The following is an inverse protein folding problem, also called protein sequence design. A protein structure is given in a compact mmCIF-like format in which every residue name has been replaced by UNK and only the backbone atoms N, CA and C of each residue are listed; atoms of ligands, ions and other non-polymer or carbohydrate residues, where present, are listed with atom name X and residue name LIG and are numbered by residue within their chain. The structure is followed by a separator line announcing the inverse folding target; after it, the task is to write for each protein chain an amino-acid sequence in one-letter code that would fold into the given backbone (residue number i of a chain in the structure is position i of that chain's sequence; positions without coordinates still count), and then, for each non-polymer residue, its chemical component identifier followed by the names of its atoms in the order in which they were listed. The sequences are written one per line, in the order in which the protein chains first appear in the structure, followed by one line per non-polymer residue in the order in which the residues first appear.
data_IF_787590310205
#
_entry.id   IF_787590310205
#
_cell.length_a   1.000
_cell.length_b   1.000
_cell.length_c   1.000
_cell.angle_alpha   90.00
_cell.angle_beta   90.00
_cell.angle_gamma   90.00
#
_symmetry.space_group_name_H-M   'P 1'
#
loop_
_entity.id
_entity.type
_entity.pdbx_description
1 polymer ?
#
# COMPACT_ATOMS: atom_id res chain seq x y z
N UNK A 1 -1.85 8.67 -31.12
CA UNK A 1 -2.74 10.06 -30.05
C UNK A 1 -2.38 10.24 -28.70
N UNK A 2 -2.43 11.87 -28.91
CA UNK A 2 -1.72 12.74 -27.50
C UNK A 2 -3.16 13.40 -27.02
N UNK A 3 -3.04 13.42 -25.89
CA UNK A 3 -3.69 14.92 -24.60
C UNK A 3 -2.83 15.76 -24.42
N UNK A 4 -3.49 16.57 -25.04
CA UNK A 4 -2.43 18.52 -24.66
C UNK A 4 -3.54 18.60 -23.09
N UNK A 5 -1.94 18.94 -22.28
CA UNK A 5 -1.99 19.56 -20.93
C UNK A 5 -1.50 21.07 -21.20
N UNK A 6 -1.71 21.96 -20.50
CA UNK A 6 -1.42 23.42 -20.74
C UNK A 6 -1.55 24.06 -19.09
N UNK A 7 -0.29 24.34 -18.66
CA UNK A 7 -0.37 25.11 -17.28
C UNK A 7 -0.67 26.37 -17.70
N UNK A 8 -1.65 27.51 -16.94
CA UNK A 8 -2.48 28.50 -16.81
C UNK A 8 -1.62 29.76 -16.65
N UNK A 9 -0.68 28.74 -15.56
CA UNK A 9 0.22 29.86 -15.24
C UNK A 9 1.68 30.30 -15.81
N UNK A 10 2.14 29.51 -16.14
CA UNK A 10 3.32 29.55 -17.16
C UNK A 10 3.32 29.61 -18.60
N UNK A 11 2.09 28.72 -19.06
CA UNK A 11 1.89 28.70 -21.17
C UNK A 11 1.85 27.21 -20.97
N UNK A 12 3.10 26.52 -20.54
CA UNK A 12 3.89 25.77 -21.00
C UNK A 12 2.96 24.50 -21.30
N UNK A 13 3.42 24.06 -22.21
CA UNK A 13 2.45 22.43 -22.83
C UNK A 13 2.92 21.37 -22.48
N UNK A 14 2.26 20.12 -22.59
CA UNK A 14 2.65 19.00 -22.05
C UNK A 14 1.80 18.45 -23.07
N UNK A 15 2.68 16.92 -23.48
CA UNK A 15 1.92 16.19 -24.62
C UNK A 15 1.47 14.18 -24.15
N UNK A 16 0.36 14.89 -23.73
CA UNK A 16 0.24 13.32 -22.80
C UNK A 16 0.20 11.99 -23.81
N UNK A 17 1.00 11.09 -23.95
CA UNK A 17 0.87 9.68 -24.79
C UNK A 17 0.61 8.49 -23.71
N UNK A 18 1.13 8.52 -22.67
CA UNK A 18 1.17 7.59 -21.62
C UNK A 18 -0.53 6.95 -20.97
N UNK A 19 -1.41 7.66 -21.11
CA UNK A 19 -2.98 7.54 -21.08
C UNK A 19 -2.90 6.43 -21.98
N UNK A 20 -2.51 6.59 -23.10
CA UNK A 20 -2.66 4.73 -23.74
C UNK A 20 -2.48 3.84 -23.32
N UNK A 21 -2.02 3.80 -22.46
CA UNK A 21 -1.28 2.52 -21.75
C UNK A 21 -2.01 2.20 -20.06
N UNK A 22 -3.54 3.02 -20.37
CA UNK A 22 -3.77 2.62 -19.27
C UNK A 22 -4.54 1.51 -19.45
N UNK A 23 -5.14 0.35 -17.83
CA UNK A 23 -5.54 -0.91 -17.88
C UNK A 23 -7.13 -0.36 -17.73
N UNK A 24 -7.52 0.47 -17.47
CA UNK A 24 -8.95 0.70 -17.07
C UNK A 24 -9.28 2.51 -18.06
N UNK A 25 -10.26 1.14 -18.65
CA UNK A 25 -11.44 2.29 -19.48
C UNK A 25 -12.30 3.18 -18.91
N UNK A 26 -12.33 4.57 -19.32
CA UNK A 26 -12.19 5.96 -18.57
C UNK A 26 -13.62 5.78 -17.68
N UNK A 27 -13.23 5.99 -16.45
CA UNK A 27 -14.03 5.90 -15.28
C UNK A 27 -15.51 6.52 -15.30
N UNK A 28 -15.42 7.74 -16.08
CA UNK A 28 -16.71 8.34 -16.55
C UNK A 28 -17.70 8.14 -17.52
N UNK A 29 -17.96 7.48 -18.59
CA UNK A 29 -18.72 7.58 -19.63
C UNK A 29 -20.00 8.67 -19.08
N UNK A 30 -20.14 9.89 -20.05
CA UNK A 30 -21.42 10.70 -19.95
C UNK A 30 -21.05 11.61 -18.81
N UNK A 31 -20.75 11.16 -17.23
CA UNK A 31 -20.82 11.86 -15.84
C UNK A 31 -19.73 11.65 -15.82
N UNK A 32 -19.26 12.64 -15.41
CA UNK A 32 -17.67 13.34 -14.39
C UNK A 32 -17.99 12.91 -13.13
N UNK A 33 -17.30 11.48 -12.65
CA UNK A 33 -17.01 11.01 -11.21
C UNK A 33 -16.17 11.62 -10.21
N UNK A 34 -14.97 12.89 -10.86
CA UNK A 34 -13.32 12.63 -10.43
C UNK A 34 -13.35 13.37 -9.04
N UNK A 35 -14.61 13.96 -8.39
CA UNK A 35 -14.55 14.26 -6.66
C UNK A 35 -15.31 13.19 -5.95
N UNK A 36 -15.39 11.40 -6.41
CA UNK A 36 -15.94 10.34 -5.65
C UNK A 36 -14.35 9.98 -4.58
N UNK A 37 -14.58 10.07 -3.79
CA UNK A 37 -13.17 10.15 -2.95
C UNK A 37 -12.55 8.31 -2.98
N UNK A 38 -14.08 7.55 -3.09
CA UNK A 38 -13.50 5.81 -2.69
C UNK A 38 -13.89 4.91 -4.12
N UNK A 39 -13.84 5.24 -5.43
CA UNK A 39 -14.71 5.37 -6.46
C UNK A 39 -14.54 3.49 -6.56
N UNK A 40 -15.34 2.99 -6.83
CA UNK A 40 -15.27 1.44 -6.97
C UNK A 40 -14.32 0.79 -8.24
N UNK A 41 -14.12 1.51 -9.06
CA UNK A 41 -12.69 1.49 -10.18
C UNK A 41 -11.41 1.45 -9.34
N UNK A 42 -11.28 2.12 -8.82
CA UNK A 42 -10.12 1.90 -7.99
C UNK A 42 -9.55 1.38 -6.68
N UNK A 43 -10.54 0.28 -6.62
CA UNK A 43 -10.90 -1.07 -5.90
C UNK A 43 -10.34 -2.25 -6.36
N UNK A 44 -9.18 -2.95 -5.26
CA UNK A 44 -8.96 -4.52 -6.12
C UNK A 44 -10.09 -5.32 -4.84
N UNK A 45 -11.23 -5.71 -5.34
CA UNK A 45 -12.47 -6.19 -5.10
C UNK A 45 -11.88 -7.30 -4.36
N UNK A 46 -12.50 -8.55 -3.01
CA UNK A 46 -12.34 -9.50 -2.36
C UNK A 46 -12.89 -10.35 -3.58
N UNK A 47 -11.91 -11.61 -4.21
CA UNK A 47 -12.14 -12.52 -5.00
C UNK A 47 -12.10 -13.68 -4.43
N UNK A 48 -13.01 -14.72 -4.77
CA UNK A 48 -12.95 -15.68 -3.83
C UNK A 48 -12.22 -17.12 -5.13
N UNK A 49 -12.39 -16.52 -6.34
CA UNK A 49 -11.15 -17.39 -7.60
C UNK A 49 -10.25 -16.29 -7.93
N UNK A 50 -9.08 -16.94 -8.60
CA UNK A 50 -8.44 -16.66 -9.44
C UNK A 50 -8.80 -16.16 -10.57
N UNK A 51 -7.94 -14.89 -10.93
CA UNK A 51 -8.03 -14.54 -12.54
C UNK A 51 -8.13 -15.39 -13.22
N UNK A 52 -8.91 -15.44 -14.66
CA UNK A 52 -8.86 -16.16 -15.56
C UNK A 52 -7.31 -16.25 -15.98
N UNK A 53 -6.87 -17.85 -16.08
CA UNK A 53 -5.05 -17.84 -16.60
C UNK A 53 -4.75 -16.91 -18.07
N UNK A 54 -5.16 -16.86 -19.08
CA UNK A 54 -5.17 -15.85 -20.20
C UNK A 54 -5.00 -14.38 -19.99
N UNK A 55 -5.78 -14.13 -18.55
CA UNK A 55 -5.79 -12.74 -18.08
C UNK A 55 -4.29 -12.63 -17.19
N UNK A 56 -4.45 -13.48 -16.52
CA UNK A 56 -2.96 -13.34 -15.68
C UNK A 56 -1.79 -13.53 -16.51
N UNK A 57 -1.81 -14.55 -17.28
CA UNK A 57 -0.55 -14.48 -18.17
C UNK A 57 -0.32 -13.12 -19.16
N UNK A 58 -1.40 -12.07 -19.88
CA UNK A 58 -1.61 -11.38 -20.17
C UNK A 58 -0.78 -10.00 -19.31
N UNK A 59 -1.02 -10.15 -17.83
CA UNK A 59 -0.91 -9.15 -16.95
C UNK A 59 0.30 -9.17 -16.62
N UNK A 60 1.01 -10.58 -16.63
CA UNK A 60 2.25 -10.90 -15.93
C UNK A 60 3.05 -10.92 -17.16
N UNK A 61 2.64 -10.94 -18.64
CA UNK A 61 3.83 -10.40 -19.62
C UNK A 61 4.03 -8.69 -20.26
N UNK A 62 3.40 -8.08 -19.88
CA UNK A 62 2.62 -6.35 -19.57
C UNK A 62 3.74 -6.01 -18.81
N UNK A 63 3.77 -6.52 -17.44
CA UNK A 63 4.63 -6.86 -16.30
C UNK A 63 6.17 -6.49 -16.57
N UNK A 64 6.36 -7.93 -16.72
CA UNK A 64 7.33 -8.87 -17.33
C UNK A 64 7.95 -7.41 -18.68
N UNK A 65 7.82 -7.03 -19.85
CA UNK A 65 8.21 -6.40 -20.40
C UNK A 65 8.72 -5.26 -20.09
N UNK A 66 7.51 -4.38 -19.19
CA UNK A 66 8.09 -3.20 -18.51
C UNK A 66 9.41 -3.07 -17.51
N UNK A 67 8.99 -4.09 -16.83
CA UNK A 67 10.59 -4.26 -16.08
C UNK A 67 11.83 -4.18 -16.98
N UNK A 68 11.70 -5.44 -18.02
CA UNK A 68 12.92 -5.63 -18.53
C UNK A 68 13.64 -4.88 -19.88
N UNK A 69 12.73 -3.84 -20.49
CA UNK A 69 12.17 -2.71 -20.81
C UNK A 69 12.89 -1.46 -20.31
N UNK A 70 12.82 -1.57 -18.66
CA UNK A 70 13.71 -0.29 -18.22
C UNK A 70 14.99 -0.26 -17.28
N UNK A 71 15.54 -1.67 -18.33
CA UNK A 71 17.06 -2.25 -17.27
C UNK A 71 17.73 -2.81 -18.62
N UNK A 72 17.49 -3.78 -19.66
CA UNK A 72 18.42 -4.47 -20.23
C UNK A 72 17.85 -4.70 -21.53
N UNK A 73 16.94 -4.15 -22.08
CA UNK A 73 16.34 -4.25 -23.37
C UNK A 73 15.31 -5.40 -23.59
N UNK A 74 14.58 -5.20 -24.57
CA UNK A 74 13.76 -6.51 -24.63
C UNK A 74 14.21 -7.66 -25.89
N UNK A 75 15.23 -7.52 -26.38
CA UNK A 75 16.15 -8.42 -27.17
C UNK A 75 17.01 -9.62 -26.69
N UNK A 76 16.82 -9.48 -25.20
CA UNK A 76 17.76 -10.31 -24.51
C UNK A 76 17.12 -11.83 -24.15
N UNK A 77 18.18 -12.87 -24.59
CA UNK A 77 17.92 -14.15 -24.23
C UNK A 77 16.64 -14.19 -22.81
N UNK A 78 17.57 -13.36 -21.96
CA UNK A 78 16.54 -13.79 -20.34
C UNK A 78 15.36 -13.18 -20.51
N UNK A 79 15.01 -12.37 -20.99
CA UNK A 79 13.51 -11.72 -21.27
C UNK A 79 12.85 -12.77 -21.94
N UNK A 80 13.02 -13.57 -22.67
CA UNK A 80 12.39 -14.60 -23.24
C UNK A 80 12.31 -15.90 -22.82
N UNK A 81 13.67 -16.25 -21.80
CA UNK A 81 13.60 -17.52 -20.42
C UNK A 81 12.39 -17.02 -19.64
N UNK A 82 12.67 -15.49 -18.83
CA UNK A 82 11.88 -15.40 -17.93
C UNK A 82 10.31 -15.44 -18.21
N UNK A 83 9.72 -14.71 -19.58
CA UNK A 83 8.39 -15.20 -19.88
C UNK A 83 8.34 -16.39 -19.95
N UNK A 84 8.97 -17.67 -20.65
CA UNK A 84 8.64 -19.19 -20.45
C UNK A 84 8.53 -19.68 -19.36
N UNK A 85 9.56 -19.00 -18.31
CA UNK A 85 9.10 -19.66 -17.14
C UNK A 85 8.00 -19.20 -16.11
N UNK A 86 7.16 -17.82 -16.36
CA UNK A 86 6.31 -17.14 -15.39
C UNK A 86 5.14 -17.99 -16.19
N UNK A 87 5.00 -17.98 -17.39
CA UNK A 87 4.24 -18.81 -18.52
C UNK A 87 4.00 -21.03 -17.85
N UNK A 88 5.33 -21.06 -17.45
CA UNK A 88 5.38 -22.30 -16.83
C UNK A 88 4.61 -22.76 -15.80
N UNK A 89 5.40 -21.88 -14.66
CA UNK A 89 4.67 -21.17 -13.13
C UNK A 89 3.30 -21.94 -13.02
N UNK A 90 2.43 -20.41 -14.50
CA UNK A 90 1.33 -20.18 -14.26
C UNK A 90 0.32 -21.12 -14.49
N UNK A 91 1.22 -22.48 -15.58
CA UNK A 91 0.45 -23.37 -15.65
C UNK A 91 0.47 -24.37 -15.06
N UNK A 92 1.50 -24.68 -14.08
CA UNK A 92 1.47 -25.53 -12.93
C UNK A 92 0.84 -25.53 -11.88
N UNK A 93 0.85 -23.95 -11.25
CA UNK A 93 0.48 -23.86 -10.08
C UNK A 93 -0.65 -22.73 -9.78
N UNK A 94 -1.71 -22.17 -10.96
CA UNK A 94 -2.23 -21.34 -11.37
C UNK A 94 -1.55 -19.82 -10.92
N UNK A 95 -0.51 -19.45 -10.76
CA UNK A 95 0.35 -18.35 -10.18
C UNK A 95 1.68 -18.42 -10.63
N UNK A 96 2.51 -16.85 -10.49
CA UNK A 96 3.92 -17.59 -10.72
C UNK A 96 4.25 -16.25 -9.13
N UNK A 97 5.44 -16.56 -8.93
CA UNK A 97 6.32 -15.75 -7.88
C UNK A 97 7.16 -14.22 -8.69
N UNK A 98 7.05 -13.72 -7.96
CA UNK A 98 8.09 -12.26 -8.87
C UNK A 98 9.62 -12.62 -7.92
N UNK A 99 10.35 -12.26 -9.03
CA UNK A 99 12.11 -12.21 -8.01
C UNK A 99 12.13 -11.05 -7.51
N UNK A 100 13.02 -11.05 -6.25
CA UNK A 100 13.58 -9.57 -5.48
C UNK A 100 13.58 -8.58 -6.60
N UNK A 101 13.93 -8.61 -7.67
CA UNK A 101 14.86 -7.30 -8.11
C UNK A 101 13.34 -6.44 -9.21
N UNK A 102 12.74 -7.81 -9.23
CA UNK A 102 10.94 -7.83 -10.16
C UNK A 102 9.91 -6.87 -9.17
N UNK A 103 10.06 -7.61 -8.21
CA UNK A 103 9.29 -6.83 -6.60
C UNK A 103 9.65 -5.29 -6.42
N UNK A 104 11.05 -5.24 -6.27
CA UNK A 104 11.47 -3.58 -5.83
C UNK A 104 11.35 -2.87 -6.90
N UNK A 105 11.25 -3.20 -8.67
CA UNK A 105 10.65 -2.31 -9.79
C UNK A 105 9.13 -2.41 -9.63
N UNK A 106 8.77 -3.12 -9.24
CA UNK A 106 6.88 -2.90 -8.98
C UNK A 106 6.38 -2.29 -7.70
N UNK A 107 7.23 -2.65 -7.22
CA UNK A 107 6.82 -1.09 -5.45
C UNK A 107 7.10 0.10 -6.05
N UNK A 108 8.44 0.37 -6.50
CA UNK A 108 8.95 1.93 -7.16
C UNK A 108 8.18 2.38 -7.94
N UNK A 109 7.61 1.57 -9.29
CA UNK A 109 6.74 1.74 -10.18
C UNK A 109 4.82 2.09 -9.84
N UNK A 110 4.67 1.40 -8.77
CA UNK A 110 3.19 1.20 -8.20
C UNK A 110 3.30 3.06 -7.54
N UNK A 111 4.26 3.53 -6.60
CA UNK A 111 3.94 4.61 -5.79
C UNK A 111 4.59 5.70 -6.73
N UNK A 112 5.37 5.68 -8.35
CA UNK A 112 5.49 6.51 -9.49
C UNK A 112 4.13 6.30 -10.09
N UNK A 113 3.31 5.87 -10.06
CA UNK A 113 2.19 5.50 -10.90
C UNK A 113 0.50 6.54 -9.69
N UNK A 114 0.85 6.52 -8.64
CA UNK A 114 -0.15 7.18 -7.39
C UNK A 114 -0.40 7.95 -8.25
N UNK A 115 -1.79 8.20 -8.75
CA UNK A 115 -2.40 9.62 -9.46
C UNK A 115 -3.02 10.79 -7.64
N UNK A 116 -2.70 9.87 -7.02
CA UNK A 116 -2.83 10.92 -5.69
C UNK A 116 -1.78 11.43 -4.59
N UNK A 117 -0.43 10.95 -5.11
CA UNK A 117 0.51 10.99 -4.60
C UNK A 117 1.22 11.97 -4.88
N UNK A 118 1.09 13.20 -4.11
CA UNK A 118 2.22 14.97 -4.68
C UNK A 118 3.42 14.47 -4.40
N UNK A 119 3.90 14.04 -3.56
CA UNK A 119 5.57 13.11 -3.24
C UNK A 119 6.35 12.54 -3.99
N UNK A 120 5.61 11.94 -5.24
CA UNK A 120 6.28 10.97 -6.51
C UNK A 120 7.46 11.45 -6.32
N UNK A 121 8.33 12.83 -6.70
CA UNK A 121 9.57 12.94 -7.20
C UNK A 121 10.31 12.09 -6.04
N UNK A 122 10.22 11.66 -5.13
CA UNK A 122 10.79 10.54 -4.59
C UNK A 122 10.94 8.88 -4.59
N UNK A 123 10.07 9.19 -5.69
CA UNK A 123 9.25 7.52 -5.95
C UNK A 123 10.92 6.12 -6.50
N UNK A 124 12.21 6.78 -6.55
CA UNK A 124 12.96 5.91 -6.97
C UNK A 124 13.64 5.57 -5.56
N UNK A 125 13.58 6.28 -4.53
CA UNK A 125 14.11 6.57 -3.34
C UNK A 125 13.43 5.39 -2.36
N UNK A 126 12.78 4.23 -2.81
CA UNK A 126 11.98 3.67 -1.64
C UNK A 126 12.81 2.41 -1.42
N UNK A 127 12.65 1.92 0.03
CA UNK A 127 13.55 0.67 0.92
C UNK A 127 12.58 -0.04 0.45
N UNK A 128 12.31 -1.79 0.37
CA UNK A 128 11.93 -2.40 -0.03
C UNK A 128 12.30 -4.00 1.09
N UNK A 129 11.43 -4.09 2.19
CA UNK A 129 11.27 -5.03 2.69
C UNK A 129 10.42 -6.39 2.32
N UNK A 130 11.37 -7.46 1.98
CA UNK A 130 10.43 -8.39 1.22
C UNK A 130 10.44 -9.79 2.25
N UNK A 131 9.31 -9.50 3.18
CA UNK A 131 8.73 -10.28 3.52
C UNK A 131 7.62 -11.22 3.44
N UNK A 132 7.59 -11.81 1.72
CA UNK A 132 6.86 -12.75 1.53
C UNK A 132 7.18 -14.11 2.07
N UNK A 133 7.84 -14.39 2.87
CA UNK A 133 8.24 -15.70 3.49
C UNK A 133 7.56 -15.65 4.80
N UNK A 134 7.15 -14.54 5.07
CA UNK A 134 5.98 -14.61 6.64
C UNK A 134 5.03 -15.55 6.71
N UNK A 135 4.30 -15.70 7.47
CA UNK A 135 3.56 -16.92 7.52
C UNK A 135 2.56 -16.86 9.00
N UNK A 136 3.16 -15.94 9.64
CA UNK A 136 2.11 -15.52 10.71
C UNK A 136 1.95 -14.60 11.38
N UNK A 137 1.01 -14.17 12.20
CA UNK A 137 0.87 -12.60 12.20
C UNK A 137 1.98 -11.94 13.32
N UNK A 138 2.75 -13.00 14.14
CA UNK A 138 4.05 -12.44 15.31
C UNK A 138 4.89 -11.88 14.00
N UNK A 139 4.81 -12.93 12.82
CA UNK A 139 6.14 -12.59 11.52
C UNK A 139 5.41 -11.23 11.51
N UNK A 140 4.68 -11.01 11.19
CA UNK A 140 4.41 -9.76 10.63
C UNK A 140 4.41 -8.59 11.24
N UNK A 141 4.43 -8.73 12.31
CA UNK A 141 4.32 -7.78 13.63
C UNK A 141 5.89 -7.74 13.81
N UNK A 142 6.59 -8.16 13.61
CA UNK A 142 8.10 -7.84 13.59
C UNK A 142 8.55 -7.19 12.80
N UNK A 143 8.07 -7.68 11.37
CA UNK A 143 8.41 -6.61 10.19
C UNK A 143 7.81 -5.65 10.47
N UNK A 144 6.89 -5.56 10.78
CA UNK A 144 6.11 -3.88 11.18
C UNK A 144 7.60 -3.35 11.81
N UNK A 145 7.29 -4.10 13.09
CA UNK A 145 8.39 -2.93 13.87
C UNK A 145 10.24 -2.39 12.80
N UNK A 146 10.12 -3.78 12.22
CA UNK A 146 11.36 -3.53 11.47
C UNK A 146 11.05 -1.92 10.76
N UNK A 147 10.14 -2.25 10.33
CA UNK A 147 9.62 -1.22 8.99
C UNK A 147 9.75 0.15 9.71
N UNK A 148 8.79 0.28 10.91
CA UNK A 148 8.62 1.45 11.84
C UNK A 148 9.57 1.99 12.02
N UNK A 149 10.78 1.05 12.67
CA UNK A 149 11.92 2.11 13.08
C UNK A 149 13.27 2.26 11.71
N UNK A 150 12.87 1.38 11.36
CA UNK A 150 13.63 1.89 9.84
C UNK A 150 13.29 3.68 9.32
N UNK A 151 11.70 3.29 9.09
CA UNK A 151 10.88 4.27 9.04
C UNK A 151 11.12 5.96 9.31
N UNK A 152 10.98 5.52 10.56
CA UNK A 152 11.49 6.85 11.59
C UNK A 152 12.51 7.36 11.66
N UNK A 153 13.70 6.59 11.50
CA UNK A 153 14.93 6.77 11.51
C UNK A 153 15.59 8.02 13.02
N UNK A 154 15.01 8.48 13.94
CA UNK A 154 15.43 9.32 14.73
C UNK A 154 14.90 10.90 14.11
N UNK A 155 13.84 10.84 13.83
CA UNK A 155 13.21 11.56 12.88
C UNK A 155 13.47 12.36 11.84
N UNK A 156 14.77 11.29 10.93
CA UNK A 156 15.36 11.70 9.65
C UNK A 156 14.65 10.96 8.65
N UNK A 157 13.14 11.17 8.52
CA UNK A 157 12.14 10.21 7.64
C UNK A 157 12.93 9.27 6.26
N UNK A 158 12.60 7.89 6.73
CA UNK A 158 12.54 7.29 4.94
C UNK A 158 11.91 6.53 4.26
N UNK A 159 11.43 6.39 3.04
CA UNK A 159 10.56 5.74 2.56
C UNK A 159 10.88 4.34 2.13
N UNK A 160 9.67 3.42 3.11
CA UNK A 160 9.91 2.19 3.18
C UNK A 160 8.80 1.53 2.49
N UNK A 161 8.29 0.09 2.25
CA UNK A 161 7.59 -0.78 1.61
C UNK A 161 7.96 -2.18 2.54
N UNK A 162 6.67 -2.32 3.52
CA UNK A 162 6.99 -4.31 3.51
C UNK A 162 5.93 -5.09 2.66
N UNK A 163 6.43 -6.06 2.20
CA UNK A 163 5.35 -6.72 0.87
C UNK A 163 5.33 -8.14 1.68
N UNK A 164 4.52 -8.25 2.55
CA UNK A 164 4.22 -9.62 2.60
C UNK A 164 3.60 -10.49 1.86
N UNK A 165 3.02 -11.82 1.72
CA UNK A 165 2.92 -13.06 1.31
C UNK A 165 1.82 -12.41 0.60
N UNK A 166 2.24 -12.59 -1.41
CA UNK A 166 0.72 -12.52 -2.23
C UNK A 166 -0.74 -13.33 -2.14
N UNK A 167 -2.05 -12.77 -1.90
CA UNK A 167 -3.02 -13.57 -2.01
C UNK A 167 -3.03 -14.88 -3.06
N UNK A 168 -3.33 -16.25 -1.91
CA UNK A 168 -2.99 -17.65 -2.50
C UNK A 168 -4.89 -17.94 -2.48
N UNK A 169 -5.76 -18.24 -3.64
CA UNK A 169 -6.65 -18.45 -3.60
C UNK A 169 -7.04 -19.74 -2.88
N UNK A 170 -8.19 -19.94 -1.81
CA UNK A 170 -7.88 -20.68 -0.87
C UNK A 170 -7.52 -20.89 0.56
N UNK A 171 -6.42 -20.10 0.64
CA UNK A 171 -5.90 -19.78 1.90
C UNK A 171 -6.65 -18.37 2.36
N UNK A 172 -6.27 -17.66 3.29
CA UNK A 172 -6.75 -16.37 4.12
C UNK A 172 -6.10 -15.04 3.40
N UNK A 173 -6.05 -14.12 3.89
CA UNK A 173 -5.24 -13.16 2.86
C UNK A 173 -4.49 -12.85 4.25
N UNK A 174 -3.48 -12.34 3.96
CA UNK A 174 -2.13 -11.78 5.24
C UNK A 174 -2.57 -9.86 4.94
N UNK A 175 -3.37 -9.31 6.08
CA UNK A 175 -3.90 -8.30 6.16
C UNK A 175 -3.90 -7.02 7.49
N UNK A 176 -3.25 -6.45 6.65
CA UNK A 176 -3.15 -5.35 8.31
C UNK A 176 -4.56 -4.39 8.39
N UNK A 177 -5.49 -4.88 9.21
CA UNK A 177 -6.44 -3.88 9.18
C UNK A 177 -6.55 -2.70 9.76
N UNK A 178 -5.66 -1.96 10.70
CA UNK A 178 -5.40 -0.62 10.37
C UNK A 178 -5.45 0.06 9.23
N UNK A 179 -5.61 1.41 8.95
CA UNK A 179 -5.34 2.13 7.61
C UNK A 179 -4.27 2.71 7.29
N UNK A 180 -3.48 2.72 8.76
CA UNK A 180 -2.06 3.38 8.98
C UNK A 180 -1.23 2.50 10.51
N UNK A 181 -0.13 2.47 10.07
CA UNK A 181 0.68 1.65 11.11
C UNK A 181 0.30 2.47 12.80
N UNK A 182 0.29 3.74 12.76
CA UNK A 182 0.18 4.65 13.32
C UNK A 182 -0.94 5.81 13.77
N UNK A 183 -1.76 5.64 14.72
CA UNK A 183 -2.87 6.27 14.58
C UNK A 183 -3.76 5.80 16.27
N UNK A 184 -4.00 7.86 16.19
CA UNK A 184 -4.82 7.29 17.59
C UNK A 184 -6.33 6.81 17.70
N UNK A 185 -6.26 6.50 19.13
CA UNK A 185 -7.73 5.81 19.46
C UNK A 185 -8.99 6.89 19.57
N UNK A 186 -9.98 6.42 19.17
CA UNK A 186 -11.26 7.52 19.36
C UNK A 186 -12.29 6.57 20.56
N UNK A 187 -12.59 7.41 21.66
CA UNK A 187 -13.61 6.73 21.90
C UNK A 187 -15.09 7.91 22.42
N UNK A 188 -15.74 6.80 22.35
CA UNK A 188 -17.37 7.82 22.40
C UNK A 188 -17.68 7.91 23.95
N UNK A 189 -17.65 9.13 24.61
CA UNK A 189 -18.24 9.64 25.45
C UNK A 189 -20.08 9.37 25.58
N UNK A 190 -20.34 9.43 27.48
CA UNK A 190 -22.08 8.91 27.34
C UNK A 190 -22.38 10.16 27.00
N UNK A 191 -22.14 11.45 27.55
CA UNK A 191 -22.68 12.80 26.63
C UNK A 191 -23.05 13.04 25.28
N UNK A 192 -22.06 11.80 24.52
CA UNK A 192 -22.02 11.73 23.02
C UNK A 192 -20.88 12.41 22.52
N UNK A 193 -19.95 12.84 23.29
CA UNK A 193 -18.98 13.70 22.61
C UNK A 193 -17.53 12.63 22.20
N UNK A 194 -16.63 13.04 21.46
CA UNK A 194 -15.88 11.81 21.41
C UNK A 194 -14.15 12.25 22.68
N UNK A 195 -13.61 11.22 22.82
CA UNK A 195 -12.35 11.80 23.18
C UNK A 195 -11.42 10.58 22.27
N UNK A 196 -10.21 11.85 21.71
CA UNK A 196 -9.54 11.65 21.19
C UNK A 196 -10.01 11.75 19.46
N UNK A 197 -9.31 10.76 18.63
CA UNK A 197 -9.47 10.88 16.88
C UNK A 197 -10.69 10.61 15.90
N UNK A 198 -12.14 11.08 16.28
CA UNK A 198 -13.10 10.39 15.79
C UNK A 198 -13.19 9.80 14.93
N UNK A 199 -12.30 9.67 13.55
CA UNK A 199 -12.26 9.23 12.82
C UNK A 199 -12.36 7.44 12.93
N UNK A 200 -11.63 7.38 14.42
CA UNK A 200 -10.99 6.11 14.64
C UNK A 200 -11.73 5.33 15.32
N UNK A 201 -13.38 5.58 16.17
CA UNK A 201 -14.11 5.35 17.16
C UNK A 201 -14.09 3.80 16.28
N UNK A 202 -14.91 3.75 15.42
CA UNK A 202 -15.60 2.03 15.33
C UNK A 202 -14.16 1.34 15.04
N UNK A 203 -13.39 1.42 14.27
CA UNK A 203 -12.08 0.86 14.64
C UNK A 203 -11.16 0.96 16.25
N UNK A 204 -11.46 1.48 17.20
CA UNK A 204 -11.15 1.52 18.45
C UNK A 204 -12.30 0.57 19.18
N UNK A 205 -13.55 0.80 18.99
CA UNK A 205 -14.34 -0.46 19.43
C UNK A 205 -13.86 -1.45 19.26
N UNK A 206 -13.68 -1.70 17.66
CA UNK A 206 -12.99 -3.18 17.52
C UNK A 206 -11.70 -3.80 17.98
N UNK A 207 -11.25 -2.63 18.41
CA UNK A 207 -9.69 -3.13 19.09
C UNK A 207 -10.24 -3.93 21.17
N UNK A 208 -11.17 -2.89 21.14
CA UNK A 208 -11.20 -3.32 22.76
C UNK A 208 -11.88 -4.86 22.34
N UNK A 209 -13.07 -5.02 21.83
CA UNK A 209 -13.83 -6.14 21.44
C UNK A 209 -13.03 -7.38 21.75
N UNK A 210 -11.81 -6.99 20.66
CA UNK A 210 -10.42 -7.93 20.46
C UNK A 210 -9.49 -7.88 21.84
N UNK A 211 -9.76 -7.37 22.93
CA UNK A 211 -9.39 -7.34 24.41
C UNK A 211 -8.76 -6.31 24.49
N UNK A 212 -8.12 -5.51 23.44
CA UNK A 212 -7.43 -4.51 24.19
C UNK A 212 -7.96 -3.33 25.15
N UNK A 213 -6.97 -2.71 26.11
CA UNK A 213 -7.63 -2.07 27.67
C UNK A 213 -6.58 -0.95 26.83
N UNK A 214 -8.12 0.04 26.82
CA UNK A 214 -7.30 1.19 26.95
C UNK A 214 -6.53 2.04 27.63
N UNK A 215 -5.69 2.60 27.76
CA UNK A 215 -5.20 4.07 29.02
C UNK A 215 -6.64 5.25 29.01
N UNK A 216 -7.22 5.11 27.73
CA UNK A 216 -8.32 6.60 27.77
C UNK A 216 -7.84 7.68 27.85
N UNK A 217 -6.53 8.41 27.25
CA UNK A 217 -6.51 9.15 26.88
C UNK A 217 -6.62 10.24 25.42
N UNK A 218 -6.42 11.57 25.14
CA UNK A 218 -6.59 11.80 23.85
C UNK A 218 -5.60 11.80 22.58
N UNK A 219 -4.40 11.01 23.16
CA UNK A 219 -3.54 10.50 21.78
C UNK A 219 -2.86 8.93 22.17
N UNK A 220 -4.15 8.31 22.55
CA UNK A 220 -3.64 6.43 22.48
C UNK A 220 -3.27 5.99 21.83
N UNK A 221 -1.97 5.61 21.08
CA UNK A 221 -1.96 5.18 19.85
C UNK A 221 -2.44 3.58 20.00
N UNK A 222 -3.00 3.41 18.48
CA UNK A 222 -3.28 2.06 18.73
C UNK A 222 -2.76 0.97 18.54
N UNK A 223 -3.42 -0.13 18.45
CA UNK A 223 -2.75 -1.42 18.47
C UNK A 223 -3.07 -1.61 16.78
N UNK A 224 -2.05 -2.85 16.54
CA UNK A 224 -1.86 -2.88 14.96
C UNK A 224 -2.52 -4.50 15.21
N UNK A 225 -3.95 -4.46 14.38
CA UNK A 225 -4.80 -5.85 14.43
C UNK A 225 -4.27 -6.18 12.67
N UNK A 226 -3.59 -7.90 12.77
CA UNK A 226 -2.60 -8.35 11.81
C UNK A 226 -3.61 -9.60 11.42
N UNK A 227 -3.64 -9.80 10.78
CA UNK A 227 -4.50 -11.55 10.17
C UNK A 227 -3.60 -12.02 9.41
N UNK A 228 -3.43 -13.15 9.48
CA UNK A 228 -2.62 -14.19 8.63
C UNK A 228 -2.85 -15.86 9.16
N UNK A 229 -3.54 -16.52 7.81
CA UNK A 229 -3.67 -17.77 8.23
C UNK A 229 -4.69 -17.95 9.72
N UNK A 230 -6.08 -17.30 9.56
CA UNK A 230 -7.16 -17.58 10.64
C UNK A 230 -7.57 -16.31 11.06
N UNK A 231 -7.93 -16.31 12.19
CA UNK A 231 -8.62 -15.05 12.94
C UNK A 231 -7.24 -13.69 13.11
N UNK A 232 -8.06 -12.53 13.20
CA UNK A 232 -7.18 -11.53 13.69
C UNK A 232 -6.47 -11.74 14.98
N UNK A 233 -5.57 -11.27 15.02
CA UNK A 233 -4.37 -11.10 16.31
C UNK A 233 -4.17 -9.10 16.81
N UNK A 234 -4.03 -9.13 17.68
CA UNK A 234 -3.65 -8.16 18.14
C UNK A 234 -2.17 -7.70 19.03
N UNK A 235 -1.73 -6.49 18.41
CA UNK A 235 -0.35 -6.53 18.77
C UNK A 235 -0.29 -4.83 19.07
N UNK A 236 0.55 -4.92 20.39
CA UNK A 236 1.09 -3.52 20.87
C UNK A 236 2.45 -2.55 20.22
N UNK A 237 2.34 -1.88 19.51
CA UNK A 237 3.84 -1.41 19.41
C UNK A 237 3.91 -0.79 20.52
N UNK A 238 5.39 -1.33 20.18
CA UNK A 238 6.50 -0.87 21.94
C UNK A 238 6.30 0.81 21.64
N UNK A 239 6.30 1.48 22.50
CA UNK A 239 6.42 3.01 22.22
C UNK A 239 7.69 3.82 22.11
N UNK A 240 8.94 3.27 22.29
CA UNK A 240 10.08 3.36 21.54
C UNK A 240 10.11 3.78 19.80
N UNK A 241 8.86 2.93 19.36
CA UNK A 241 8.98 2.90 17.67
C UNK A 241 8.21 4.15 17.53
N UNK A 242 7.45 4.75 18.33
CA UNK A 242 6.56 5.56 18.20
C UNK A 242 7.10 6.91 18.19
N UNK A 243 7.83 7.68 17.37
CA UNK A 243 8.17 9.15 17.35
C UNK A 243 6.93 10.06 17.47
N UNK A 244 6.61 10.74 18.27
CA UNK A 244 5.60 11.91 18.26
C UNK A 244 6.58 13.04 18.51
N UNK A 245 5.64 14.37 17.97
CA UNK A 245 6.02 16.10 18.07
C UNK A 245 5.28 16.49 18.77
N UNK A 246 5.41 17.12 20.10
CA UNK A 246 4.46 17.76 21.07
C UNK A 246 4.77 19.22 19.89
N UNK A 247 3.30 19.69 19.87
CA UNK A 247 2.90 21.18 19.00
C UNK A 247 3.20 21.76 19.86
N UNK A 248 4.25 22.72 19.83
CA UNK A 248 4.73 24.52 20.17
C UNK A 248 4.23 25.44 19.17
N UNK A 249 4.41 26.61 19.07
CA UNK A 249 3.91 27.96 18.36
C UNK A 249 5.69 28.51 18.83
N UNK A 250 6.16 28.76 17.46
CA UNK A 250 7.46 29.26 17.80
C UNK A 250 7.82 30.46 18.28
N UNK A 251 6.70 31.35 18.51
CA UNK A 251 7.14 32.67 19.68
C UNK A 251 5.78 33.51 20.08
N UNK A 252 5.14 33.37 19.72
CA UNK A 252 3.83 34.11 20.34
C UNK A 252 2.65 33.44 20.98
N UNK A 253 2.79 32.33 21.31
CA UNK A 253 1.52 31.53 21.75
C UNK A 253 2.22 30.44 22.60
N UNK A 254 2.38 30.51 23.94
CA UNK A 254 3.13 29.91 25.12
C UNK A 254 2.24 29.07 25.46
N UNK A 255 0.99 29.02 25.82
CA UNK A 255 0.03 28.43 25.65
C UNK A 255 -0.54 27.32 24.86
#
# INVERSE_FOLDING_TARGET
RFTKIRNIETGHEFRDTLHLQSNKSGMCPGICKGSIMSPEELMCPSRDSPKPRPELLEAAQKFITQYYASRKGLESAEYVERLMEVAQEVEKRGTYDLTRDELIYGAKTAWRNAARCIGRIQWSKLQLFDARNCTTPSEMFTCICDHVKFASNGGNIRSTITVFRQRIYGQHDFRVWNSQLISYAGYRQPDGSVLGDPAYVEFTELCVELGWQPPRTRFDVLPIVLQGNGEPELFVLPPELVLEVPIRHPNKYHW
#
